data_IF_432562419377
#
_entry.id   IF_432562419377
#
_cell.length_a   1.000
_cell.length_b   1.000
_cell.length_c   1.000
_cell.angle_alpha   90.00
_cell.angle_beta   90.00
_cell.angle_gamma   90.00
#
_symmetry.space_group_name_H-M   'P 1'
#
loop_
_entity.id
_entity.type
_entity.pdbx_description
1 polymer ?
#
# COMPACT_ATOMS: atom_id res chain seq x y z
N UNK A 1 20.72 26.35 -52.39
CA UNK A 1 20.89 25.51 -51.23
C UNK A 1 19.91 25.60 -50.42
N UNK A 2 18.43 26.32 -50.73
CA UNK A 2 17.60 25.15 -49.97
C UNK A 2 17.01 24.09 -50.50
N UNK A 3 17.21 23.51 -51.48
CA UNK A 3 16.75 21.78 -51.51
C UNK A 3 18.09 21.27 -50.99
N UNK A 4 19.11 21.41 -50.27
CA UNK A 4 20.14 20.82 -49.86
C UNK A 4 19.74 20.71 -48.34
N UNK A 5 19.20 21.76 -48.29
CA UNK A 5 18.71 21.48 -46.42
C UNK A 5 16.95 20.55 -46.50
N UNK A 6 16.32 20.21 -47.58
CA UNK A 6 14.90 19.58 -47.53
C UNK A 6 15.42 18.61 -47.51
N UNK A 7 16.52 18.15 -47.66
CA UNK A 7 17.04 16.70 -48.21
C UNK A 7 17.43 16.42 -46.63
N UNK A 8 18.34 16.92 -46.20
CA UNK A 8 18.84 16.59 -44.48
C UNK A 8 17.87 16.66 -43.84
N UNK A 9 16.74 17.14 -44.05
CA UNK A 9 15.62 17.25 -43.14
C UNK A 9 14.79 15.78 -42.84
N UNK A 10 14.58 15.66 -44.25
CA UNK A 10 13.77 14.47 -44.39
C UNK A 10 14.42 13.56 -44.20
N UNK A 11 15.70 13.25 -44.43
CA UNK A 11 16.61 12.37 -43.91
C UNK A 11 16.50 12.31 -42.19
N UNK A 12 16.77 12.97 -41.28
CA UNK A 12 16.60 13.37 -40.14
C UNK A 12 15.27 12.94 -39.64
N UNK A 13 14.14 13.12 -40.33
CA UNK A 13 12.79 12.56 -40.09
C UNK A 13 12.42 11.36 -39.96
N UNK A 14 13.27 11.02 -41.13
CA UNK A 14 13.22 9.26 -41.25
C UNK A 14 14.15 8.41 -40.22
N UNK A 15 14.87 9.04 -40.09
CA UNK A 15 15.90 8.40 -39.21
C UNK A 15 14.86 8.61 -37.76
N UNK A 16 14.36 9.63 -36.98
CA UNK A 16 13.83 9.80 -36.04
C UNK A 16 12.39 8.90 -36.06
N UNK A 17 12.02 8.93 -37.03
CA UNK A 17 10.66 7.59 -37.75
C UNK A 17 10.84 5.91 -37.67
N UNK A 18 12.54 5.81 -38.08
CA UNK A 18 12.99 4.65 -37.72
C UNK A 18 13.18 4.09 -36.71
N UNK A 19 13.25 5.23 -35.41
CA UNK A 19 13.42 5.25 -34.10
C UNK A 19 12.23 5.43 -33.82
N UNK A 20 11.16 5.06 -34.25
CA UNK A 20 9.65 4.39 -33.38
C UNK A 20 9.92 3.32 -32.23
N UNK A 21 9.22 3.46 -30.94
CA UNK A 21 9.85 3.13 -29.62
C UNK A 21 9.85 1.31 -29.46
N UNK A 22 11.38 0.97 -30.52
CA UNK A 22 12.33 0.02 -30.02
C UNK A 22 13.48 0.70 -28.69
N UNK A 23 12.95 1.41 -28.18
CA UNK A 23 13.51 1.49 -26.92
C UNK A 23 12.90 0.12 -26.39
N UNK A 24 13.84 -1.26 -26.88
CA UNK A 24 14.06 -2.40 -26.03
C UNK A 24 13.58 -1.77 -24.38
N UNK A 25 12.53 -2.06 -23.97
CA UNK A 25 12.02 -1.78 -22.99
C UNK A 25 12.89 -2.90 -21.80
N UNK A 26 13.52 -2.28 -21.22
CA UNK A 26 14.67 -2.56 -20.28
C UNK A 26 13.57 -4.01 -19.26
N UNK A 27 13.89 -4.88 -19.44
CA UNK A 27 12.85 -5.84 -18.91
C UNK A 27 12.93 -5.60 -17.41
N UNK A 28 12.07 -5.30 -16.27
CA UNK A 28 12.22 -5.16 -15.48
C UNK A 28 12.80 -6.38 -14.31
N UNK A 29 14.05 -5.82 -13.33
CA UNK A 29 14.94 -6.21 -12.77
C UNK A 29 14.28 -7.58 -12.11
N UNK A 30 15.13 -8.62 -11.42
CA UNK A 30 13.99 -9.97 -11.19
C UNK A 30 13.83 -9.79 -10.12
N UNK A 31 13.60 -10.24 -8.93
CA UNK A 31 13.17 -10.04 -7.57
C UNK A 31 14.57 -10.19 -6.40
N UNK A 32 15.08 -11.23 -7.16
CA UNK A 32 16.81 -11.47 -6.92
C UNK A 32 17.48 -10.33 -6.86
N UNK A 33 17.74 -9.99 -7.91
CA UNK A 33 18.66 -8.98 -8.15
C UNK A 33 18.36 -7.46 -7.35
N UNK A 34 17.02 -7.27 -7.13
CA UNK A 34 16.51 -6.32 -6.31
C UNK A 34 17.01 -6.34 -4.80
N UNK A 35 16.58 -7.76 -4.72
CA UNK A 35 16.68 -8.55 -2.78
C UNK A 35 17.97 -8.23 -2.36
N UNK A 36 19.24 -8.34 -3.62
CA UNK A 36 20.51 -8.29 -3.49
C UNK A 36 21.05 -6.63 -3.17
N UNK A 37 19.94 -5.75 -3.30
CA UNK A 37 20.17 -4.44 -2.83
C UNK A 37 19.54 -3.95 -1.68
N UNK A 38 18.31 -4.50 -1.34
CA UNK A 38 17.71 -4.67 -0.14
C UNK A 38 17.93 -4.98 1.33
N UNK A 39 18.76 -6.28 0.86
CA UNK A 39 20.00 -6.63 1.74
C UNK A 39 20.92 -5.86 2.44
N UNK A 40 21.42 -5.53 1.69
CA UNK A 40 22.68 -4.17 1.68
C UNK A 40 21.99 -2.98 2.37
N UNK A 41 20.90 -2.46 1.55
CA UNK A 41 20.16 -1.48 2.48
C UNK A 41 19.70 -1.27 3.91
N UNK A 42 18.98 -3.03 4.11
CA UNK A 42 19.02 -3.53 5.77
C UNK A 42 20.44 -3.43 5.92
N UNK A 43 21.64 -3.93 6.23
CA UNK A 43 22.51 -4.19 6.76
C UNK A 43 22.90 -2.49 7.01
N UNK A 44 22.90 -1.00 6.50
CA UNK A 44 22.88 -0.04 6.73
C UNK A 44 22.40 0.25 7.64
N UNK A 45 20.83 -0.14 7.65
CA UNK A 45 19.79 0.09 8.64
C UNK A 45 19.94 -0.64 9.69
N UNK A 46 20.52 -1.51 10.35
CA UNK A 46 21.18 -2.30 11.33
C UNK A 46 21.98 -1.53 12.07
N UNK A 47 23.28 -1.01 10.90
CA UNK A 47 24.76 -0.61 11.24
C UNK A 47 23.58 0.90 11.54
N UNK A 48 23.16 1.40 11.45
CA UNK A 48 22.12 2.97 11.45
C UNK A 48 21.69 2.57 13.12
N UNK A 49 20.55 1.27 13.38
CA UNK A 49 20.00 0.96 14.26
C UNK A 49 21.12 1.12 15.77
N UNK A 50 22.11 0.52 16.03
CA UNK A 50 22.95 0.17 16.55
C UNK A 50 24.08 1.03 17.02
N UNK A 51 23.74 2.16 16.03
CA UNK A 51 24.51 4.27 16.50
C UNK A 51 23.14 4.61 16.98
N UNK A 52 21.99 4.69 16.54
CA UNK A 52 20.57 5.12 17.03
C UNK A 52 19.60 3.77 17.66
N UNK A 53 20.00 3.87 18.85
CA UNK A 53 18.88 2.48 19.54
C UNK A 53 17.01 3.07 19.65
N UNK A 54 16.81 4.09 18.98
CA UNK A 54 15.49 5.01 18.53
C UNK A 54 14.81 4.43 17.67
N UNK A 55 15.83 4.12 16.92
CA UNK A 55 15.31 3.94 15.07
C UNK A 55 15.35 2.33 15.16
N UNK A 56 14.31 1.75 14.22
CA UNK A 56 13.92 0.47 14.04
C UNK A 56 14.50 -0.15 12.61
N UNK A 57 15.50 -0.50 12.46
CA UNK A 57 15.85 -1.22 10.94
C UNK A 57 14.48 -1.28 9.76
N UNK A 58 13.85 -2.06 9.92
CA UNK A 58 12.55 -2.29 9.07
C UNK A 58 12.12 -1.12 8.35
N UNK A 59 11.62 0.24 10.10
CA UNK A 59 11.52 1.05 9.54
C UNK A 59 12.29 2.16 8.54
N UNK A 60 13.62 2.17 8.31
CA UNK A 60 14.81 2.87 7.92
C UNK A 60 14.51 2.37 6.65
N UNK A 61 14.31 1.06 6.51
CA UNK A 61 14.33 0.48 4.68
C UNK A 61 13.50 0.79 4.10
N UNK A 62 12.40 0.69 5.27
CA UNK A 62 10.81 0.99 4.10
C UNK A 62 10.71 2.47 4.06
N UNK A 63 10.97 3.13 5.14
CA UNK A 63 11.11 4.89 4.22
C UNK A 63 12.16 5.34 3.42
N UNK A 64 13.22 4.74 3.32
CA UNK A 64 13.99 4.48 2.62
C UNK A 64 13.37 4.27 1.32
N UNK A 65 12.65 3.47 0.89
CA UNK A 65 12.32 2.73 -0.31
C UNK A 65 11.38 3.67 -1.03
N UNK A 66 10.37 3.81 0.20
CA UNK A 66 8.85 4.07 -0.19
C UNK A 66 9.16 6.44 -0.44
N UNK A 67 9.93 6.72 0.43
CA UNK A 67 10.23 8.32 0.83
C UNK A 67 10.43 9.01 -0.61
N UNK A 68 11.04 8.78 -1.64
CA UNK A 68 11.11 9.55 -2.51
C UNK A 68 9.66 9.67 -3.76
N UNK A 69 8.87 8.11 -3.45
CA UNK A 69 7.56 8.01 -4.67
C UNK A 69 6.36 8.54 -3.51
N UNK A 70 6.90 8.73 -2.28
CA UNK A 70 5.27 8.79 -1.25
C UNK A 70 5.89 10.06 -0.19
N UNK A 71 6.11 11.00 -0.82
CA UNK A 71 6.69 11.94 -0.56
C UNK A 71 5.46 12.96 0.08
N UNK A 72 4.50 12.51 0.93
CA UNK A 72 3.57 13.59 1.36
C UNK A 72 2.92 12.97 2.73
N UNK A 73 2.11 14.02 3.21
CA UNK A 73 2.00 14.02 4.64
C UNK A 73 1.01 12.90 5.18
N UNK A 74 0.11 12.59 4.26
CA UNK A 74 -0.72 11.08 4.58
C UNK A 74 0.10 9.68 4.92
N UNK A 75 0.96 9.40 3.73
CA UNK A 75 2.16 8.26 3.70
C UNK A 75 3.26 8.79 4.81
N UNK A 76 3.42 10.15 5.00
CA UNK A 76 4.92 10.03 6.01
C UNK A 76 3.57 9.85 7.73
N UNK A 77 2.34 9.79 7.79
CA UNK A 77 1.76 9.82 9.07
C UNK A 77 1.85 8.02 8.94
N UNK A 78 1.70 7.28 8.11
CA UNK A 78 1.44 5.55 8.01
C UNK A 78 2.85 5.22 8.11
N UNK A 79 3.87 5.64 7.11
CA UNK A 79 5.12 4.63 6.98
C UNK A 79 5.77 5.42 7.93
N UNK A 80 6.04 6.45 8.33
CA UNK A 80 7.31 7.73 9.09
C UNK A 80 7.76 8.43 7.84
N UNK A 81 7.87 9.89 8.55
CA UNK A 81 8.66 10.45 7.60
C UNK A 81 10.68 9.96 7.23
N UNK A 82 11.05 10.44 6.19
CA UNK A 82 12.14 9.99 5.73
C UNK A 82 13.38 10.34 7.07
N UNK A 83 14.49 9.71 7.07
CA UNK A 83 14.99 10.40 7.90
C UNK A 83 16.34 10.70 6.90
N UNK A 84 16.51 11.95 6.81
CA UNK A 84 17.47 12.64 5.85
C UNK A 84 18.52 11.67 6.43
N UNK A 85 19.07 11.69 7.45
CA UNK A 85 20.74 11.89 7.90
C UNK A 85 21.24 10.29 7.76
N UNK A 86 20.38 8.89 7.59
CA UNK A 86 20.46 8.13 7.26
C UNK A 86 20.32 7.49 5.63
N UNK A 87 19.44 8.47 5.34
CA UNK A 87 19.66 8.90 3.17
C UNK A 87 20.94 9.16 3.20
N UNK A 88 21.95 10.05 3.71
CA UNK A 88 22.91 10.86 3.51
C UNK A 88 23.93 9.62 4.18
N UNK A 89 23.50 8.69 5.03
CA UNK A 89 24.58 7.81 5.37
C UNK A 89 24.66 6.37 3.98
N UNK A 90 23.37 6.00 3.79
CA UNK A 90 23.22 5.57 2.71
C UNK A 90 24.09 5.96 1.36
N UNK A 91 23.86 6.90 0.94
CA UNK A 91 23.87 7.99 -0.56
C UNK A 91 25.75 7.81 -0.23
N UNK A 92 26.78 8.13 1.09
CA UNK A 92 28.44 7.85 0.82
C UNK A 92 28.30 6.67 0.99
N UNK A 93 27.13 5.61 1.74
CA UNK A 93 28.11 4.12 1.82
C UNK A 93 28.18 3.19 0.94
N UNK A 94 26.51 3.81 -0.02
CA UNK A 94 26.30 3.00 -1.36
C UNK A 94 25.62 3.59 -2.40
N UNK A 95 26.10 4.22 -2.86
CA UNK A 95 25.31 5.29 -3.81
C UNK A 95 24.67 4.69 -5.19
N UNK A 96 25.14 3.20 -5.31
CA UNK A 96 23.69 2.64 -6.05
C UNK A 96 22.38 2.01 -5.36
N UNK A 97 22.61 2.26 -4.17
CA UNK A 97 20.79 1.60 -3.59
C UNK A 97 20.18 2.92 -4.30
N UNK A 98 20.60 4.13 -4.33
CA UNK A 98 19.65 5.34 -4.88
C UNK A 98 18.94 4.91 -6.20
N UNK A 99 19.23 3.49 -6.57
CA UNK A 99 18.46 3.15 -8.11
C UNK A 99 17.22 2.30 -7.32
N UNK A 100 16.91 2.16 -6.03
CA UNK A 100 15.57 1.73 -5.00
C UNK A 100 14.88 2.76 -5.15
N UNK A 101 15.38 3.60 -5.10
CA UNK A 101 14.02 5.00 -4.49
C UNK A 101 13.36 5.62 -5.97
N UNK A 102 13.61 4.91 -6.72
CA UNK A 102 13.22 4.78 -8.15
C UNK A 102 12.30 3.77 -9.28
N UNK A 103 12.50 2.62 -8.71
CA UNK A 103 12.17 1.43 -8.96
C UNK A 103 10.50 0.95 -8.99
N UNK A 104 10.16 0.55 -10.05
CA UNK A 104 8.78 0.89 -10.27
C UNK A 104 8.29 -0.85 -10.60
N UNK A 105 8.74 -1.70 -11.33
CA UNK A 105 8.41 -3.32 -12.02
C UNK A 105 9.57 -3.61 -11.10
N UNK A 106 9.08 -4.81 -10.46
CA UNK A 106 9.76 -5.88 -10.53
C UNK A 106 9.39 -7.47 -11.02
N UNK A 107 10.06 -8.22 -11.74
CA UNK A 107 9.92 -9.28 -11.85
C UNK A 107 9.81 -10.48 -10.87
N UNK A 108 8.21 -11.13 -10.71
CA UNK A 108 8.63 -12.25 -9.78
C UNK A 108 9.10 -13.65 -10.28
N UNK A 109 9.59 -14.33 -9.01
CA UNK A 109 9.77 -15.55 -9.34
C UNK A 109 8.33 -16.74 -9.97
N UNK A 110 7.15 -16.21 -9.84
CA UNK A 110 5.73 -16.64 -10.37
C UNK A 110 5.36 -15.97 -11.80
N UNK A 111 6.71 -14.81 -12.40
CA UNK A 111 6.43 -14.38 -13.70
C UNK A 111 5.80 -12.95 -14.06
N UNK A 112 5.01 -12.73 -13.09
CA UNK A 112 4.41 -11.56 -13.18
C UNK A 112 5.01 -10.52 -12.66
N UNK A 113 4.58 -9.16 -12.51
CA UNK A 113 5.61 -8.16 -12.43
C UNK A 113 4.17 -7.84 -11.92
N UNK A 114 5.39 -7.03 -10.35
CA UNK A 114 4.41 -6.13 -9.33
C UNK A 114 5.32 -4.52 -9.31
N UNK A 115 4.33 -3.75 -8.68
CA UNK A 115 4.47 -2.84 -8.29
C UNK A 115 5.89 -2.68 -7.02
N UNK A 116 7.16 -2.73 -7.06
CA UNK A 116 7.74 -3.13 -5.76
C UNK A 116 7.66 -1.72 -4.55
N UNK A 117 8.08 -0.33 -5.38
CA UNK A 117 7.78 0.42 -3.94
C UNK A 117 6.07 0.80 -3.53
N UNK A 118 5.06 0.07 -4.30
CA UNK A 118 3.85 0.02 -3.95
C UNK A 118 3.81 -1.01 -2.75
N UNK A 119 4.64 -2.28 -2.99
CA UNK A 119 4.80 -3.36 -2.27
C UNK A 119 5.03 -3.18 -1.19
N UNK A 120 6.12 -2.77 -1.13
CA UNK A 120 7.30 -1.97 0.21
C UNK A 120 5.96 -1.13 0.94
N UNK A 121 5.50 -0.25 0.24
CA UNK A 121 4.30 0.50 0.83
C UNK A 121 3.29 -0.29 1.96
N UNK A 122 3.04 -1.11 1.09
CA UNK A 122 1.71 -1.77 1.60
C UNK A 122 2.11 -2.71 2.76
N UNK A 123 2.94 -3.01 2.82
CA UNK A 123 3.92 -4.04 3.77
C UNK A 123 4.22 -4.11 4.77
N UNK A 124 5.33 -2.15 4.45
CA UNK A 124 5.61 -1.33 5.89
C UNK A 124 4.08 -0.62 6.68
N UNK A 125 3.12 -0.43 6.21
CA UNK A 125 2.17 -0.13 6.84
C UNK A 125 1.53 -0.91 7.66
N UNK A 126 1.70 -2.38 7.40
CA UNK A 126 0.72 -3.44 8.19
C UNK A 126 2.17 -3.84 9.22
N UNK A 127 3.42 -3.37 9.24
CA UNK A 127 4.73 -3.72 10.41
C UNK A 127 4.51 -2.43 10.79
N UNK A 128 4.00 -1.44 10.75
CA UNK A 128 4.30 -0.53 11.95
C UNK A 128 3.15 0.36 12.45
N UNK A 129 1.88 -0.74 12.08
CA UNK A 129 0.39 -0.82 13.18
C UNK A 129 0.48 -2.03 13.81
N UNK A 130 0.66 -3.10 13.51
CA UNK A 130 0.68 -4.09 13.91
C UNK A 130 -0.68 -4.80 13.05
N UNK A 131 -0.95 -4.62 12.05
CA UNK A 131 -2.30 -4.60 11.91
C UNK A 131 -2.70 -4.38 10.25
N UNK A 132 -3.12 -5.07 9.44
CA UNK A 132 -2.87 -4.57 7.87
C UNK A 132 -4.05 -3.25 7.61
N UNK A 133 -3.22 -2.20 7.04
CA UNK A 133 -3.76 -1.18 6.95
C UNK A 133 -4.55 -0.99 5.35
N UNK A 134 -6.06 -0.61 5.49
CA UNK A 134 -6.67 -1.24 4.33
C UNK A 134 -6.23 0.05 2.88
N UNK A 135 -6.43 1.12 3.61
CA UNK A 135 -6.45 2.13 3.10
C UNK A 135 -4.67 2.31 2.53
N UNK A 136 -3.93 1.67 3.10
CA UNK A 136 -2.22 1.58 2.81
C UNK A 136 -1.96 0.69 1.51
N UNK A 137 -3.25 -0.02 1.29
CA UNK A 137 -3.00 -1.46 -0.11
C UNK A 137 -4.25 -1.23 -0.48
N UNK A 138 -4.73 -2.41 -0.79
CA UNK A 138 -6.00 -2.79 -1.74
C UNK A 138 -7.19 -1.19 -1.82
N UNK A 139 -7.71 -0.87 -0.75
CA UNK A 139 -8.63 -0.17 0.16
C UNK A 139 -7.97 1.58 -0.75
N UNK A 140 -6.89 1.67 -1.05
CA UNK A 140 -6.60 3.46 -1.57
C UNK A 140 -7.01 3.22 -2.69
N UNK A 141 -6.33 2.01 -3.44
CA UNK A 141 -6.44 1.43 -5.16
C UNK A 141 -8.26 1.39 -5.50
N UNK A 142 -9.27 1.02 -4.68
CA UNK A 142 -10.56 0.83 -4.97
C UNK A 142 -11.05 2.43 -4.97
N UNK A 143 -10.06 2.99 -4.01
CA UNK A 143 -10.65 4.20 -3.84
C UNK A 143 -10.64 5.43 -5.44
N UNK A 144 -9.64 5.35 -5.69
CA UNK A 144 -8.95 5.69 -6.75
C UNK A 144 -9.51 5.50 -7.91
N UNK A 145 -9.39 3.83 -8.37
CA UNK A 145 -10.35 3.37 -9.18
C UNK A 145 -12.04 3.68 -9.34
N UNK A 146 -12.64 3.89 -8.32
CA UNK A 146 -13.89 4.37 -8.12
C UNK A 146 -14.02 6.06 -8.59
N UNK A 147 -13.36 6.82 -8.20
CA UNK A 147 -13.11 8.21 -8.71
C UNK A 147 -12.61 8.41 -10.09
N UNK A 148 -12.37 7.40 -11.15
CA UNK A 148 -12.36 7.52 -11.97
C UNK A 148 -13.76 7.10 -13.11
N UNK A 149 -15.18 6.94 -12.17
CA UNK A 149 -16.05 6.65 -12.51
C UNK A 149 -16.94 7.32 -12.31
N UNK A 150 -16.85 8.72 -11.02
CA UNK A 150 -17.52 9.05 -10.26
C UNK A 150 -18.49 9.82 -10.77
N UNK A 151 -19.86 9.93 -10.50
CA UNK A 151 -21.33 10.23 -10.85
C UNK A 151 -21.65 9.83 -12.10
N UNK A 152 -21.18 8.42 -12.67
CA UNK A 152 -21.55 7.92 -13.93
C UNK A 152 -22.49 7.11 -13.68
N UNK A 153 -23.32 6.54 -12.72
CA UNK A 153 -24.26 6.18 -12.04
C UNK A 153 -24.17 5.79 -10.52
N UNK A 154 -25.95 5.80 -10.30
CA UNK A 154 -26.34 5.19 -8.82
C UNK A 154 -26.60 3.79 -8.93
N UNK A 155 -26.54 2.95 -10.19
CA UNK A 155 -26.26 1.67 -10.04
C UNK A 155 -24.92 1.04 -10.05
N UNK A 156 -24.32 0.58 -9.03
CA UNK A 156 -23.29 -0.51 -9.04
C UNK A 156 -22.72 -1.49 -10.24
N UNK A 157 -23.47 -2.16 -10.30
CA UNK A 157 -23.36 -2.72 -12.15
C UNK A 157 -22.86 -1.99 -13.18
N UNK A 158 -23.62 -0.91 -13.39
CA UNK A 158 -22.81 0.32 -14.44
C UNK A 158 -21.42 0.59 -14.16
N UNK A 159 -21.01 0.92 -13.16
CA UNK A 159 -19.80 1.21 -12.55
C UNK A 159 -19.05 0.17 -12.42
N UNK A 160 -19.60 -0.92 -12.70
CA UNK A 160 -18.73 -2.41 -12.51
C UNK A 160 -17.95 -2.06 -14.06
N UNK A 161 -19.27 -2.67 -14.49
CA UNK A 161 -18.58 -2.75 -16.33
C UNK A 161 -17.98 -1.80 -16.46
N UNK A 162 -18.13 -0.94 -16.12
CA UNK A 162 -16.87 0.14 -16.98
C UNK A 162 -15.92 0.46 -16.34
N UNK A 163 -15.27 -0.17 -15.25
CA UNK A 163 -14.24 -0.24 -14.69
C UNK A 163 -13.47 -1.55 -15.10
N UNK A 164 -14.39 -2.64 -15.08
CA UNK A 164 -13.94 -3.92 -15.53
C UNK A 164 -12.30 -4.05 -16.33
N UNK A 165 -12.82 -3.18 -17.26
CA UNK A 165 -11.55 -3.20 -18.47
C UNK A 165 -10.25 -2.91 -18.11
N UNK A 166 -10.02 -2.29 -16.91
CA UNK A 166 -9.02 -1.30 -16.22
C UNK A 166 -8.26 -1.88 -15.44
N UNK A 167 -9.30 -2.48 -14.38
CA UNK A 167 -8.99 -2.99 -13.39
C UNK A 167 -8.21 -4.09 -13.72
N UNK A 168 -6.83 -4.67 -12.67
CA UNK A 168 -6.53 -5.97 -12.89
C UNK A 168 -5.59 -5.90 -14.47
N UNK A 169 -5.44 -5.04 -15.18
CA UNK A 169 -5.28 -4.94 -16.54
C UNK A 169 -3.87 -5.44 -16.76
N UNK A 170 -2.98 -6.58 -17.08
CA UNK A 170 -1.00 -6.32 -17.20
C UNK A 170 -0.89 -5.76 -18.11
N UNK A 171 -1.15 -4.96 -18.71
CA UNK A 171 -0.91 -3.90 -19.73
C UNK A 171 -1.05 -1.99 -18.94
N UNK A 172 -2.03 -2.32 -18.00
CA UNK A 172 -2.60 -0.87 -17.82
C UNK A 172 -1.80 -0.31 -16.99
N UNK A 173 -1.81 1.26 -17.32
CA UNK A 173 -1.11 2.44 -16.25
C UNK A 173 -2.48 3.41 -15.81
N UNK A 174 -3.91 2.73 -15.88
CA UNK A 174 -4.98 2.88 -14.89
C UNK A 174 -4.77 3.12 -13.37
N UNK A 175 -5.62 3.34 -12.97
CA UNK A 175 -5.78 3.67 -11.42
C UNK A 175 -5.77 2.46 -10.61
N UNK A 176 -6.26 0.92 -11.20
CA UNK A 176 -5.64 -0.38 -10.57
C UNK A 176 -4.96 -1.49 -10.83
N UNK A 177 -4.07 -1.31 -12.00
CA UNK A 177 -3.36 -2.44 -13.01
C UNK A 177 -2.99 -3.72 -11.73
N UNK A 178 -2.70 -4.65 -13.09
CA UNK A 178 -2.29 -6.05 -12.01
C UNK A 178 -0.97 -5.93 -11.10
N UNK A 179 -0.23 -4.99 -11.35
CA UNK A 179 1.22 -4.66 -10.35
C UNK A 179 0.59 -4.05 -9.49
N UNK A 180 -0.27 -3.46 -9.34
CA UNK A 180 -0.55 -2.60 -8.43
C UNK A 180 -1.90 -3.76 -7.07
N UNK A 181 -2.33 -4.24 -8.02
CA UNK A 181 -3.11 -5.76 -6.88
C UNK A 181 -2.26 -6.30 -6.76
N UNK A 182 -1.12 -6.76 -7.39
CA UNK A 182 -0.40 -8.28 -6.72
C UNK A 182 0.52 -7.10 -5.43
N UNK A 183 0.42 -5.69 -5.70
CA UNK A 183 1.64 -4.92 -4.47
C UNK A 183 0.72 -5.16 -3.51
N UNK A 184 -0.57 -5.11 -3.43
CA UNK A 184 -1.86 -4.46 -2.24
C UNK A 184 -1.89 -6.09 -1.64
N UNK A 185 -2.15 -6.89 -2.35
CA UNK A 185 -2.13 -8.68 -1.88
C UNK A 185 -0.93 -8.85 -1.35
N UNK A 186 -0.44 -9.05 -2.15
CA UNK A 186 1.49 -9.24 -1.73
C UNK A 186 1.56 -9.04 -0.43
N UNK A 187 1.57 -7.49 -0.10
CA UNK A 187 1.77 -6.42 0.58
C UNK A 187 1.22 -6.42 2.03
N UNK A 188 0.01 -6.90 1.78
CA UNK A 188 -1.31 -7.55 3.08
C UNK A 188 -0.54 -9.13 3.84
N UNK A 189 0.40 -9.88 2.74
CA UNK A 189 0.54 -10.74 2.95
C UNK A 189 1.85 -10.56 3.93
N UNK A 190 3.00 -10.34 3.05
CA UNK A 190 4.12 -9.92 3.80
C UNK A 190 4.15 -9.43 4.88
N UNK A 191 3.76 -7.72 4.95
CA UNK A 191 3.06 -7.43 6.04
C UNK A 191 2.83 -8.18 7.68
N UNK A 192 2.37 -9.07 7.52
CA UNK A 192 2.14 -10.03 8.37
C UNK A 192 3.13 -10.99 9.03
N UNK A 193 3.87 -10.84 8.01
CA UNK A 193 5.72 -12.05 8.78
C UNK A 193 6.58 -11.14 9.22
N UNK A 194 6.19 -9.92 9.07
CA UNK A 194 7.11 -8.88 9.46
C UNK A 194 6.89 -8.61 10.65
N UNK A 195 8.04 -8.65 11.66
CA UNK A 195 8.18 -8.57 13.11
C UNK A 195 9.67 -7.87 13.49
N UNK A 196 9.27 -7.58 14.96
CA UNK A 196 10.80 -6.90 15.21
C UNK A 196 12.06 -8.04 15.21
N UNK A 197 12.96 -7.64 14.65
CA UNK A 197 14.23 -8.38 14.38
C UNK A 197 14.18 -8.87 12.98
N UNK A 198 12.93 -9.05 12.15
CA UNK A 198 12.73 -9.98 10.91
C UNK A 198 13.40 -8.92 10.05
N UNK A 199 13.90 -9.44 9.01
CA UNK A 199 14.39 -9.02 7.99
C UNK A 199 13.21 -8.31 6.57
N UNK A 200 13.14 -7.73 5.94
CA UNK A 200 12.29 -7.56 4.97
C UNK A 200 12.48 -8.34 3.74
N UNK A 201 13.74 -8.21 3.38
CA UNK A 201 14.24 -8.74 2.22
C UNK A 201 13.79 -10.15 2.54
N UNK A 202 13.85 -11.42 3.15
CA UNK A 202 13.82 -11.97 3.92
C UNK A 202 12.76 -12.51 4.02
N UNK A 203 11.72 -12.04 4.27
CA UNK A 203 10.04 -11.96 4.30
C UNK A 203 9.79 -12.11 2.98
N UNK A 204 10.28 -11.48 2.08
CA UNK A 204 10.01 -11.29 0.25
C UNK A 204 10.08 -12.31 -0.33
N UNK A 205 11.63 -12.64 0.48
CA UNK A 205 12.21 -14.03 -0.21
C UNK A 205 11.55 -15.17 -0.12
N UNK A 206 11.15 -15.85 1.30
CA UNK A 206 10.51 -16.46 2.06
C UNK A 206 9.00 -16.85 1.30
N UNK A 207 8.16 -15.37 1.14
CA UNK A 207 7.26 -15.52 0.77
C UNK A 207 6.80 -15.79 -0.88
N UNK A 208 8.08 -15.39 -1.16
CA UNK A 208 7.88 -15.82 -3.38
C UNK A 208 8.34 -16.88 -3.22
N UNK A 209 9.15 -17.57 -2.40
CA UNK A 209 9.71 -18.68 -2.77
C UNK A 209 8.42 -20.16 -2.45
N UNK A 210 8.05 -19.56 -1.22
CA UNK A 210 6.29 -20.11 -1.25
C UNK A 210 5.56 -20.46 -2.15
N UNK A 211 5.18 -19.15 -2.64
CA UNK A 211 4.50 -19.01 -3.88
C UNK A 211 4.92 -19.61 -5.48
N UNK A 212 6.40 -19.78 -5.62
CA UNK A 212 7.16 -20.10 -6.80
C UNK A 212 6.63 -21.69 -6.57
N UNK A 213 6.58 -22.42 -5.47
CA UNK A 213 6.35 -23.69 -4.78
C UNK A 213 5.11 -24.52 -5.12
N UNK A 214 3.72 -23.42 -5.06
CA UNK A 214 2.81 -23.56 -5.02
C UNK A 214 2.34 -24.17 -6.58
N UNK A 215 1.36 -25.21 -6.50
CA UNK A 215 0.38 -25.66 -7.75
C UNK A 215 -0.08 -24.59 -8.61
N UNK A 216 -1.11 -23.56 -7.61
CA UNK A 216 -1.84 -22.53 -8.20
C UNK A 216 -1.47 -20.91 -7.05
N UNK A 217 -0.23 -20.37 -7.85
CA UNK A 217 0.36 -19.28 -7.03
C UNK A 217 -0.98 -18.69 -6.93
N UNK A 218 -1.77 -17.88 -7.69
CA UNK A 218 -2.86 -17.17 -7.90
C UNK A 218 -3.67 -17.70 -6.69
N UNK A 219 -4.03 -19.08 -6.53
CA UNK A 219 -4.85 -19.23 -5.22
C UNK A 219 -4.00 -19.56 -4.28
N UNK A 220 -2.86 -19.73 -3.57
CA UNK A 220 -2.13 -19.57 -2.68
C UNK A 220 -1.97 -17.81 -2.39
N UNK A 221 -1.70 -17.19 -2.92
CA UNK A 221 -1.55 -15.69 -2.87
C UNK A 221 -3.14 -15.35 -2.00
N UNK A 222 -4.25 -15.85 -2.54
CA UNK A 222 -5.87 -15.00 -2.68
C UNK A 222 -6.34 -15.94 -1.53
N UNK A 223 -5.75 -17.06 -1.22
CA UNK A 223 -6.45 -17.93 0.47
C UNK A 223 -5.37 -17.14 1.48
N UNK A 224 -4.74 -16.69 1.49
CA UNK A 224 -3.49 -16.36 2.84
C UNK A 224 -4.09 -14.78 2.93
N UNK A 225 -4.72 -14.00 1.59
CA UNK A 225 -4.87 -12.20 2.27
C UNK A 225 -6.46 -13.09 2.34
N UNK A 226 -7.59 -13.13 1.86
CA UNK A 226 -8.73 -13.77 2.36
C UNK A 226 -8.61 -14.46 3.87
N UNK A 227 -7.67 -15.20 4.23
CA UNK A 227 -7.87 -15.72 5.70
C UNK A 227 -7.08 -14.19 6.96
N UNK A 228 -6.24 -13.71 5.66
CA UNK A 228 -5.84 -12.66 6.53
C UNK A 228 -6.88 -11.41 6.89
N UNK A 229 -7.21 -10.70 5.57
CA UNK A 229 -8.65 -9.65 5.98
C UNK A 229 -10.00 -10.01 6.03
N UNK A 230 -10.73 -11.24 5.94
CA UNK A 230 -11.58 -11.65 6.21
C UNK A 230 -11.99 -12.90 6.70
N UNK A 231 -11.15 -13.59 7.22
CA UNK A 231 -11.21 -14.74 8.01
C UNK A 231 -11.51 -16.02 7.22
N UNK A 232 -12.42 -16.82 7.56
CA UNK A 232 -12.63 -17.80 6.95
C UNK A 232 -14.00 -17.58 6.12
N UNK A 233 -14.35 -17.01 5.29
CA UNK A 233 -15.22 -16.21 4.17
C UNK A 233 -15.26 -17.38 3.03
N UNK A 234 -16.21 -17.70 3.42
CA UNK A 234 -17.16 -18.29 2.04
C UNK A 234 -16.68 -17.13 0.47
N UNK A 235 -15.87 -17.49 -0.54
CA UNK A 235 -15.81 -16.88 -1.29
C UNK A 235 -16.81 -17.06 -2.21
N UNK A 236 -17.83 -18.45 -2.44
CA UNK A 236 -18.34 -19.46 -3.27
C UNK A 236 -20.30 -18.51 -3.02
N UNK A 237 -20.06 -17.95 -2.00
CA UNK A 237 -21.14 -16.93 -1.71
C UNK A 237 -20.94 -15.21 -2.23
N UNK A 238 -21.21 -15.55 -3.76
CA UNK A 238 -20.50 -13.87 -4.10
C UNK A 238 -21.62 -12.90 -3.65
N UNK A 239 -22.78 -12.82 -3.50
CA UNK A 239 -23.52 -12.17 -3.08
C UNK A 239 -22.74 -11.42 -1.19
N UNK A 240 -22.56 -12.72 -0.51
CA UNK A 240 -22.16 -12.53 0.92
C UNK A 240 -21.01 -11.93 1.28
N UNK A 241 -19.77 -12.68 0.32
CA UNK A 241 -18.54 -11.95 0.17
C UNK A 241 -17.97 -10.58 -0.80
N UNK A 242 -19.22 -10.24 -1.62
CA UNK A 242 -18.94 -9.40 -1.94
C UNK A 242 -19.44 -8.30 -1.03
N UNK A 243 -20.59 -8.42 0.12
CA UNK A 243 -21.04 -7.64 0.89
C UNK A 243 -20.00 -7.52 2.33
N UNK A 244 -19.26 -8.79 2.88
CA UNK A 244 -18.50 -8.60 4.02
C UNK A 244 -16.83 -7.86 2.60
N UNK A 245 -16.41 -7.74 1.76
CA UNK A 245 -15.83 -7.16 1.03
C UNK A 245 -15.85 -5.52 1.42
N UNK A 246 -17.14 -4.50 0.95
CA UNK A 246 -17.51 -3.74 1.35
C UNK A 246 -17.55 -3.31 2.52
N UNK A 247 -17.90 -4.02 3.44
CA UNK A 247 -18.44 -3.47 5.12
C UNK A 247 -17.04 -3.54 5.33
N UNK A 248 -15.66 -4.05 5.43
CA UNK A 248 -14.65 -4.33 5.65
C UNK A 248 -13.60 -3.25 5.52
N UNK A 249 -13.95 -2.65 3.95
CA UNK A 249 -13.43 -1.63 3.68
C UNK A 249 -14.19 -0.16 4.04
N UNK A 250 -15.49 -0.33 3.66
CA UNK A 250 -16.06 1.02 4.90
C UNK A 250 -15.74 1.19 6.47
N UNK A 251 -15.54 0.24 6.53
CA UNK A 251 -15.42 0.08 8.43
C UNK A 251 -14.09 0.63 8.76
N UNK A 252 -12.82 0.45 7.31
CA UNK A 252 -11.32 0.69 7.65
C UNK A 252 -11.51 2.59 8.40
N UNK A 253 -10.77 2.90 9.14
CA UNK A 253 -10.64 4.41 9.41
C UNK A 253 -9.70 5.12 8.77
N UNK A 254 -9.00 4.76 8.15
CA UNK A 254 -8.16 5.07 7.37
C UNK A 254 -8.55 5.34 5.70
N UNK A 255 -9.56 4.39 5.42
CA UNK A 255 -10.18 4.80 4.02
C UNK A 255 -11.44 5.86 4.35
N UNK A 256 -11.94 5.43 5.42
CA UNK A 256 -12.95 6.84 5.80
C UNK A 256 -12.38 8.23 6.03
N UNK A 257 -11.30 8.29 6.50
CA UNK A 257 -10.22 9.26 6.45
C UNK A 257 -10.10 9.74 5.19
N UNK A 258 -9.63 9.09 4.17
CA UNK A 258 -8.95 9.32 2.98
C UNK A 258 -10.10 9.51 1.77
N UNK A 259 -11.55 9.68 2.10
CA UNK A 259 -12.35 9.29 1.47
C UNK A 259 -13.03 10.91 2.11
N UNK A 260 -13.06 11.49 3.22
CA UNK A 260 -13.13 12.47 3.66
C UNK A 260 -12.07 13.86 3.25
N UNK A 261 -11.18 13.25 3.18
CA UNK A 261 -10.04 14.60 2.35
C UNK A 261 -9.91 14.48 1.39
N UNK A 262 -10.55 13.47 0.74
CA UNK A 262 -11.00 13.72 -1.18
C UNK A 262 -11.99 14.38 -1.52
N UNK A 263 -13.25 14.90 0.02
CA UNK A 263 -14.32 15.54 -0.48
C UNK A 263 -15.46 14.20 -1.36
N UNK A 264 -15.33 13.23 -0.83
CA UNK A 264 -16.13 11.93 -1.57
C UNK A 264 -17.10 11.62 -0.58
N UNK A 265 -16.63 11.98 0.66
CA UNK A 265 -17.69 11.27 1.90
C UNK A 265 -17.68 13.16 2.58
N UNK A 266 -18.80 13.36 3.52
CA UNK A 266 -18.72 14.05 4.14
C UNK A 266 -19.41 13.49 5.49
N UNK A 267 -19.35 14.18 7.11
CA UNK A 267 -19.49 13.97 8.18
C UNK A 267 -21.27 14.16 8.39
N UNK A 268 -21.77 13.09 8.92
CA UNK A 268 -23.44 13.66 9.38
C UNK A 268 -23.16 14.41 10.79
N UNK A 269 -24.70 14.75 11.02
CA UNK A 269 -24.90 15.41 12.87
C UNK A 269 -24.61 14.96 13.28
N UNK A 270 -24.19 13.21 13.68
CA UNK A 270 -23.98 12.47 14.43
C UNK A 270 -22.97 11.90 14.21
N UNK A 271 -21.57 12.84 12.96
CA UNK A 271 -20.19 12.52 14.04
C UNK A 271 -19.98 11.48 12.68
N UNK A 272 -20.60 10.57 12.00
CA UNK A 272 -20.41 9.54 11.04
C UNK A 272 -20.22 9.59 9.53
N UNK A 273 -19.23 8.82 9.08
CA UNK A 273 -18.54 9.51 7.74
C UNK A 273 -19.79 9.01 6.70
N UNK A 274 -20.37 9.81 5.71
CA UNK A 274 -21.46 9.55 5.16
C UNK A 274 -21.04 9.48 3.53
N UNK A 275 -21.19 8.82 2.44
CA UNK A 275 -20.83 8.97 1.22
C UNK A 275 -21.56 9.81 0.28
N UNK A 276 -21.08 10.58 -0.52
CA UNK A 276 -22.00 11.46 -1.11
C UNK A 276 -22.42 10.37 -2.10
N UNK A 277 -23.62 10.68 -3.02
CA UNK A 277 -24.32 10.24 -3.50
C UNK A 277 -23.70 9.76 -5.00
N UNK A 278 -23.02 10.38 -5.29
CA UNK A 278 -21.85 10.20 -6.56
C UNK A 278 -21.24 9.19 -6.55
N UNK A 279 -20.51 8.98 -5.44
CA UNK A 279 -19.49 7.67 -5.20
C UNK A 279 -19.61 6.43 -4.33
N UNK A 280 -21.14 6.48 -3.68
CA UNK A 280 -21.49 4.65 -3.47
C UNK A 280 -21.40 4.16 -3.94
N UNK A 281 -21.90 4.34 -5.64
CA UNK A 281 -22.01 2.65 -6.80
C UNK A 281 -20.63 2.89 -6.78
N UNK A 282 -19.79 3.69 -7.47
CA UNK A 282 -18.33 3.27 -7.85
C UNK A 282 -17.70 2.79 -6.85
N UNK A 283 -17.74 3.18 -5.62
CA UNK A 283 -17.15 2.22 -4.44
C UNK A 283 -17.35 1.14 -4.36
N UNK A 284 -18.82 1.17 -4.50
CA UNK A 284 -19.34 -0.66 -4.32
C UNK A 284 -18.81 -1.28 -5.41
N UNK A 285 -18.72 -0.84 -6.74
CA UNK A 285 -18.17 -1.15 -8.12
C UNK A 285 -16.64 -2.18 -7.50
N UNK A 286 -15.94 -0.85 -7.03
CA UNK A 286 -14.56 -1.11 -6.99
C UNK A 286 -14.30 -2.63 -5.93
N UNK A 287 -15.25 -2.62 -5.40
CA UNK A 287 -15.84 -3.75 -3.99
C UNK A 287 -15.80 -4.70 -4.42
N UNK A 288 -16.61 -5.13 -5.41
CA UNK A 288 -17.03 -6.33 -5.72
C UNK A 288 -16.04 -6.54 -6.87
N UNK A 289 -15.35 -6.00 -7.70
CA UNK A 289 -14.12 -6.01 -8.76
C UNK A 289 -13.01 -7.03 -7.64
N UNK A 290 -12.80 -6.78 -6.60
CA UNK A 290 -11.73 -7.40 -5.49
C UNK A 290 -12.23 -8.22 -5.25
N UNK A 291 -13.71 -8.42 -4.58
CA UNK A 291 -14.04 -9.60 -4.17
C UNK A 291 -14.26 -10.96 -5.44
N UNK A 292 -14.59 -10.39 -6.69
CA UNK A 292 -15.11 -11.35 -7.89
C UNK A 292 -13.85 -11.49 -8.15
N UNK A 293 -12.84 -11.33 -8.15
CA UNK A 293 -11.26 -11.59 -8.42
C UNK A 293 -11.17 -12.67 -7.40
N UNK A 294 -10.95 -12.35 -6.14
CA UNK A 294 -10.24 -12.89 -4.96
C UNK A 294 -11.39 -14.49 -5.48
N UNK A 295 -12.54 -14.47 -5.44
CA UNK A 295 -13.35 -15.61 -5.81
C UNK A 295 -13.08 -16.96 -6.96
N UNK A 296 -12.24 -15.47 -8.38
CA UNK A 296 -12.27 -16.11 -9.20
C UNK A 296 -10.87 -17.33 -8.79
N UNK A 297 -9.64 -16.46 -8.31
CA UNK A 297 -8.44 -16.96 -7.95
C UNK A 297 -8.67 -18.00 -7.31
N UNK A 298 -9.53 -17.99 -6.26
CA UNK A 298 -10.13 -19.16 -5.14
C UNK A 298 -11.02 -20.38 -5.59
N UNK A 299 -11.72 -20.39 -6.75
CA UNK A 299 -12.64 -21.40 -7.52
C UNK A 299 -13.97 -21.47 -6.65
N UNK A 300 -13.97 -20.39 -6.05
CA UNK A 300 -15.23 -20.20 -4.95
C UNK A 300 -15.34 -21.00 -3.22
N UNK A 301 -13.82 -20.91 -2.81
CA UNK A 301 -13.39 -21.90 -1.91
C UNK A 301 -13.61 -21.52 -1.05
N UNK A 302 -14.18 -22.16 0.16
CA UNK A 302 -14.27 -21.48 1.69
C UNK A 302 -12.97 -21.67 1.92
N UNK A 303 -12.49 -20.12 3.05
CA UNK A 303 -11.35 -19.80 3.46
C UNK A 303 -11.23 -20.59 4.36
N UNK A 304 -9.90 -21.10 5.09
CA UNK A 304 -9.43 -21.34 6.56
C UNK A 304 -9.04 -20.37 6.91
N UNK A 305 -9.88 -19.93 8.13
CA UNK A 305 -8.99 -18.57 9.02
C UNK A 305 -7.75 -18.79 9.33
N UNK A 306 -7.19 -18.07 9.31
CA UNK A 306 -5.39 -18.05 10.28
C UNK A 306 -5.90 -18.82 11.53
N UNK A 307 -4.48 -19.67 11.87
CA UNK A 307 -4.64 -20.24 13.29
C UNK A 307 -4.98 -18.79 14.22
N UNK A 308 -4.94 -19.35 15.53
CA UNK A 308 -5.20 -18.49 15.98
C UNK A 308 -4.15 -18.04 16.59
N UNK A 309 -3.23 -16.95 16.69
CA UNK A 309 -1.94 -16.39 17.14
C UNK A 309 -2.24 -16.60 19.20
N UNK A 310 -1.11 -18.03 19.30
CA UNK A 310 -0.93 -17.96 21.02
C UNK A 310 -0.84 -16.78 21.53
N UNK A 311 -1.62 -16.13 22.00
CA UNK A 311 -1.93 -14.83 23.40
C UNK A 311 -0.35 -14.72 24.01
N UNK A 312 0.02 -13.51 23.64
CA UNK A 312 1.56 -13.09 24.45
C UNK A 312 0.98 -13.88 25.79
N UNK A 313 1.76 -14.93 26.03
CA UNK A 313 2.65 -15.44 27.23
C UNK A 313 2.63 -14.21 28.38
N UNK A 314 2.05 -13.98 29.43
CA UNK A 314 2.52 -13.04 30.39
C UNK A 314 3.45 -13.07 30.70
N UNK A 315 4.57 -12.01 29.81
CA UNK A 315 5.87 -12.15 30.56
C UNK A 315 5.66 -11.30 31.88
N UNK A 316 6.59 -11.15 32.58
CA UNK A 316 6.47 -10.50 34.15
C UNK A 316 7.14 -9.36 34.04
N UNK A 317 6.10 -8.33 34.27
CA UNK A 317 5.70 -7.02 34.11
C UNK A 317 7.49 -6.73 34.41
N UNK A 318 8.45 -5.84 33.68
CA UNK A 318 9.56 -5.19 34.24
C UNK A 318 9.14 -4.49 35.07
N UNK A 319 10.59 -4.59 35.51
CA UNK A 319 10.55 -4.17 37.10
C UNK A 319 11.14 -2.49 36.59
N UNK A 320 10.48 -1.82 36.90
CA UNK A 320 10.68 0.05 36.81
C UNK A 320 12.13 0.28 36.85
N UNK A 321 12.85 0.86 35.82
CA UNK A 321 13.64 1.36 35.75
C UNK A 321 13.41 3.31 35.82
N UNK A 322 14.10 4.15 36.56
CA UNK A 322 14.03 5.36 36.10
C UNK A 322 14.23 5.84 34.73
N UNK A 323 13.57 6.09 33.77
CA UNK A 323 13.34 7.04 32.60
C UNK A 323 14.25 8.18 32.95
N UNK A 324 15.28 8.44 32.46
CA UNK A 324 15.88 9.83 32.21
C UNK A 324 15.12 10.84 31.25
N UNK A 325 14.29 12.08 32.06
CA UNK A 325 13.29 12.74 31.30
C UNK A 325 13.51 13.46 29.67
N UNK A 326 14.31 13.45 29.23
CA UNK A 326 15.00 13.78 28.30
C UNK A 326 15.02 13.14 26.74
N UNK A 327 14.02 11.88 26.67
CA UNK A 327 13.98 11.06 25.59
C UNK A 327 12.30 10.16 25.29
N UNK A 328 11.33 11.19 25.67
CA UNK A 328 10.32 10.67 25.13
C UNK A 328 9.74 11.91 23.99
N UNK A 329 9.99 11.15 22.82
CA UNK A 329 9.78 11.60 21.68
C UNK A 329 8.16 11.36 21.49
N UNK A 330 7.20 11.79 20.87
CA UNK A 330 5.38 11.47 20.60
C UNK A 330 5.31 10.11 20.23
N UNK A 331 6.55 9.40 19.71
CA UNK A 331 6.40 8.34 18.80
C UNK A 331 6.35 7.14 19.41
N UNK A 332 7.56 7.72 20.72
CA UNK A 332 7.80 6.64 21.78
C UNK A 332 6.50 5.83 22.51
N UNK A 333 5.07 7.05 23.00
CA UNK A 333 3.89 6.72 23.37
C UNK A 333 3.14 5.78 22.50
N UNK A 334 3.36 6.29 21.15
CA UNK A 334 2.32 5.49 20.11
C UNK A 334 2.95 4.15 19.65
N UNK A 335 4.17 3.93 20.01
CA UNK A 335 4.82 2.21 19.84
C UNK A 335 4.38 1.30 21.11
N UNK A 336 4.32 2.12 22.13
CA UNK A 336 4.04 1.30 23.28
C UNK A 336 2.42 1.19 23.50
N UNK A 337 1.20 1.84 22.79
CA UNK A 337 0.01 1.70 22.82
C UNK A 337 -0.42 2.48 21.19
N UNK A 338 -0.57 1.34 20.14
CA UNK A 338 -1.50 2.04 18.79
C UNK A 338 -2.42 2.28 19.12
N UNK A 339 -3.55 2.10 20.10
CA UNK A 339 -4.57 2.50 20.86
C UNK A 339 -4.62 4.35 20.95
N UNK A 340 -3.30 4.94 21.53
CA UNK A 340 -3.22 6.04 21.63
C UNK A 340 -2.86 6.86 20.41
N UNK A 341 -2.54 6.07 19.00
CA UNK A 341 -2.65 6.88 18.14
C UNK A 341 -4.18 6.98 17.12
N UNK A 342 -4.81 6.20 17.42
CA UNK A 342 -6.34 6.14 16.93
C UNK A 342 -7.00 7.24 17.85
N UNK A 343 -6.97 7.34 19.12
CA UNK A 343 -7.36 7.98 19.98
C UNK A 343 -7.13 9.37 19.41
N UNK A 344 -5.14 9.96 19.22
CA UNK A 344 -5.40 11.30 18.95
C UNK A 344 -5.62 11.71 17.62
N UNK A 345 -5.75 10.88 16.23
CA UNK A 345 -6.25 10.61 15.05
C UNK A 345 -7.63 10.97 15.26
N UNK A 346 -8.92 10.51 16.49
CA UNK A 346 -9.85 10.72 16.21
C UNK A 346 -9.84 11.97 17.38
N UNK A 347 -9.07 12.27 17.97
CA UNK A 347 -8.96 14.21 18.69
C UNK A 347 -8.47 14.39 17.64
N UNK A 348 -7.80 14.45 16.73
CA UNK A 348 -7.90 15.72 15.25
C UNK A 348 -8.68 15.76 14.35
N UNK A 349 -9.33 14.29 14.12
CA UNK A 349 -10.49 14.84 13.36
C UNK A 349 -11.56 15.58 13.86
N UNK A 350 -11.78 15.42 15.61
CA UNK A 350 -12.92 16.11 15.91
C UNK A 350 -12.33 17.80 15.93
N UNK A 351 -10.94 17.86 16.29
CA UNK A 351 -10.64 19.09 16.59
C UNK A 351 -10.57 19.93 14.92
N UNK A 352 -10.40 18.96 14.01
CA UNK A 352 -10.37 19.31 12.68
C UNK A 352 -11.81 19.30 12.50
N UNK A 353 -12.94 19.11 12.66
CA UNK A 353 -14.26 19.40 12.47
C UNK A 353 -14.76 20.43 13.02
N UNK A 354 -14.17 21.02 14.86
CA UNK A 354 -14.98 22.01 15.11
C UNK A 354 -13.95 23.20 14.45
N UNK A 355 -13.09 23.55 14.28
CA UNK A 355 -12.34 24.26 13.19
C UNK A 355 -12.92 24.55 12.05
N UNK A 356 -13.24 23.55 11.25
CA UNK A 356 -14.49 23.82 10.22
C UNK A 356 -15.66 24.23 10.51
N UNK A 357 -16.28 23.96 11.48
CA UNK A 357 -17.71 24.34 12.06
C UNK A 357 -17.59 25.64 12.59
N UNK A 358 -16.66 26.25 13.27
CA UNK A 358 -15.97 27.45 13.64
C UNK A 358 -16.12 28.16 12.38
N UNK A 359 -15.57 28.27 11.06
CA UNK A 359 -15.29 29.04 10.08
C UNK A 359 -16.36 28.57 9.18
N UNK A 360 -17.32 27.81 9.17
CA UNK A 360 -18.24 28.04 8.32
C UNK A 360 -19.56 28.91 8.91
N UNK A 361 -19.70 28.94 10.93
CA UNK A 361 -20.50 29.51 11.28
C UNK A 361 -19.67 31.11 11.11
N UNK A 362 -18.83 31.86 10.80
CA UNK A 362 -18.18 32.79 10.08
C UNK A 362 -18.55 33.07 8.72
N UNK A 363 -18.65 32.32 8.22
CA UNK A 363 -19.03 32.77 6.66
C UNK A 363 -20.54 32.95 6.84
N UNK A 364 -21.39 32.81 7.18
CA UNK A 364 -22.94 32.88 7.43
C UNK A 364 -23.61 33.99 8.19
N UNK A 365 -21.79 35.59 8.54
CA UNK A 365 -22.47 36.45 8.90
C UNK A 365 -22.24 37.95 8.02
#
# INVERSE_FOLDING_TARGET
MIRRFSAALLALCLAVLAAGPFAVRADAPTLEDTLDKVRRLEALAEDWAGEHPDADPVTLTVNYLCGARYDDPLWSLVLGGENEAFNDRVAQSDASLASLRVLKNVTLPTGETVDFLHLAAAAGAGYSYGMPQIVCSWGGDCVQLAASVQGLSEEAEVCYEALSASFCDPGGSGYFPLSDWLADVDGVNIGQRLGEGQSFSAALEDYYAALAEADDPAAARSQEFVACQFGGADTGDAEGFRALVWKTFFSDAGVQLFLLANEYADVSGEGQTVLRADMEAPLRAACMLAADRLAADLDGAVVTPPAPTPGPEATPAPTPVPESPEAAGPWAAVRRDPGLLLGAMGLLAAAFLAVAAALWRLRDR
#
